data_IF_210090466511
#
_entry.id   IF_210090466511
#
_cell.length_a   1.000
_cell.length_b   1.000
_cell.length_c   1.000
_cell.angle_alpha   90.00
_cell.angle_beta   90.00
_cell.angle_gamma   90.00
#
_symmetry.space_group_name_H-M   'P 1'
#
loop_
_entity.id
_entity.type
_entity.pdbx_description
1 polymer ?
#
# COMPACT_ATOMS: atom_id res chain seq x y z
N UNK A 1 42.41 11.04 15.69
CA UNK A 1 41.40 11.76 15.31
C UNK A 1 40.60 10.21 14.32
N UNK A 2 39.47 11.18 15.04
CA UNK A 2 38.19 9.67 14.25
C UNK A 2 37.39 11.16 13.47
N UNK A 3 37.88 10.81 12.10
CA UNK A 3 36.89 11.03 10.95
C UNK A 3 35.90 10.52 11.24
N UNK A 4 34.45 11.82 11.56
CA UNK A 4 33.25 11.65 11.84
C UNK A 4 32.87 11.48 10.30
N UNK A 5 32.18 10.05 10.04
CA UNK A 5 31.82 10.09 8.56
C UNK A 5 30.55 10.64 8.94
N UNK A 6 30.26 12.03 7.62
CA UNK A 6 29.15 12.37 7.36
C UNK A 6 28.24 11.95 6.39
N UNK A 7 27.75 10.62 7.60
CA UNK A 7 26.63 9.44 6.65
C UNK A 7 25.46 10.41 5.97
N UNK A 8 25.17 11.91 6.72
CA UNK A 8 23.75 12.61 5.83
C UNK A 8 23.91 13.18 4.52
N UNK A 9 25.17 13.51 3.82
CA UNK A 9 25.51 14.36 2.89
C UNK A 9 25.62 13.41 1.51
N UNK A 10 26.04 12.09 1.85
CA UNK A 10 26.38 11.31 0.92
C UNK A 10 25.00 10.13 0.41
N UNK A 11 24.24 9.98 1.64
CA UNK A 11 22.74 9.52 1.42
C UNK A 11 21.93 10.25 0.47
N UNK A 12 22.04 11.87 0.90
CA UNK A 12 21.42 12.60 0.03
C UNK A 12 21.17 12.92 -1.71
N UNK A 13 22.97 12.63 -1.71
CA UNK A 13 23.33 12.67 -3.30
C UNK A 13 23.07 10.95 -3.85
N UNK A 14 23.31 10.10 -3.34
CA UNK A 14 23.31 8.62 -3.81
C UNK A 14 21.65 8.72 -3.77
N UNK A 15 20.81 9.13 -3.20
CA UNK A 15 19.10 9.00 -3.05
C UNK A 15 18.17 10.09 -3.93
N UNK A 16 19.32 10.97 -4.83
CA UNK A 16 19.12 11.69 -6.19
C UNK A 16 19.09 10.62 -7.45
N UNK A 17 20.03 10.33 -7.31
CA UNK A 17 20.58 8.95 -8.14
C UNK A 17 20.28 7.79 -8.10
N UNK A 18 19.70 7.25 -6.85
CA UNK A 18 18.29 6.39 -6.38
C UNK A 18 17.12 6.17 -7.24
N UNK A 19 16.86 7.77 -7.57
CA UNK A 19 15.60 7.81 -8.48
C UNK A 19 15.70 7.60 -9.93
N UNK A 20 16.57 7.20 -10.47
CA UNK A 20 16.83 6.76 -11.83
C UNK A 20 16.53 5.39 -11.45
N UNK A 21 15.34 4.32 -12.09
CA UNK A 21 14.81 3.46 -11.26
C UNK A 21 15.34 1.93 -12.18
N UNK A 22 16.16 2.20 -12.83
CA UNK A 22 17.25 1.10 -13.38
C UNK A 22 18.48 0.71 -12.39
N UNK A 23 18.83 1.23 -11.26
CA UNK A 23 19.57 0.91 -10.65
C UNK A 23 19.18 0.09 -8.91
N UNK A 24 17.51 0.50 -9.03
CA UNK A 24 16.87 -0.24 -8.01
C UNK A 24 16.18 -1.38 -8.52
N UNK A 25 15.94 -1.79 -10.06
CA UNK A 25 15.72 -2.96 -10.05
C UNK A 25 17.02 -3.70 -10.10
N UNK A 26 18.09 -3.29 -10.51
CA UNK A 26 19.08 -3.92 -10.34
C UNK A 26 19.57 -4.76 -8.65
N UNK A 27 19.72 -3.45 -8.24
CA UNK A 27 19.97 -3.66 -6.43
C UNK A 27 18.97 -4.72 -5.75
N UNK A 28 17.70 -4.58 -6.40
CA UNK A 28 16.72 -5.31 -5.54
C UNK A 28 16.83 -6.67 -6.66
N UNK A 29 17.06 -6.93 -7.53
CA UNK A 29 17.68 -8.17 -8.28
C UNK A 29 18.90 -8.74 -7.57
N UNK A 30 19.72 -7.93 -6.84
CA UNK A 30 20.44 -8.39 -6.37
C UNK A 30 20.65 -8.76 -4.82
N UNK A 31 19.39 -7.88 -3.77
CA UNK A 31 19.71 -8.17 -2.69
C UNK A 31 17.71 -9.37 -2.66
N UNK A 32 17.26 -9.84 -3.48
CA UNK A 32 16.22 -10.88 -3.80
C UNK A 32 17.33 -12.12 -4.42
N UNK A 33 18.41 -12.11 -4.73
CA UNK A 33 19.66 -13.01 -5.31
C UNK A 33 20.38 -13.66 -3.87
N UNK A 34 20.57 -12.38 -2.68
CA UNK A 34 20.63 -13.05 -1.49
C UNK A 34 20.13 -14.08 -1.03
N UNK A 35 20.24 -15.45 -0.53
CA UNK A 35 19.36 -16.13 -0.28
C UNK A 35 18.97 -15.53 1.41
N UNK A 36 19.22 -15.05 1.95
CA UNK A 36 19.11 -14.36 3.22
C UNK A 36 19.14 -12.86 3.32
N UNK A 37 17.60 -12.29 3.38
CA UNK A 37 17.77 -10.91 3.32
C UNK A 37 16.77 -11.17 5.10
N UNK A 38 17.55 -10.60 5.80
CA UNK A 38 16.95 -10.38 7.23
C UNK A 38 15.54 -9.74 7.71
N UNK A 39 15.28 -10.02 8.64
CA UNK A 39 13.88 -9.31 8.85
C UNK A 39 14.09 -7.87 9.67
N UNK A 40 15.04 -8.09 9.96
CA UNK A 40 15.53 -6.57 9.89
C UNK A 40 15.57 -5.43 9.20
N UNK A 41 16.18 -5.87 8.18
CA UNK A 41 15.93 -5.25 6.34
C UNK A 41 14.95 -4.97 5.75
N UNK A 42 14.31 -6.35 6.00
CA UNK A 42 12.49 -5.56 5.06
C UNK A 42 11.72 -4.59 6.00
N UNK A 43 12.05 -5.03 7.96
CA UNK A 43 11.27 -3.99 8.04
C UNK A 43 12.12 -2.20 8.26
N UNK A 44 13.47 -2.01 7.62
CA UNK A 44 13.83 -0.88 7.48
C UNK A 44 13.49 -0.33 6.08
N UNK A 45 12.99 -1.32 4.87
CA UNK A 45 12.77 -1.26 3.70
C UNK A 45 11.16 -0.80 4.08
N UNK A 46 10.52 -1.33 4.77
CA UNK A 46 8.95 -1.12 5.08
C UNK A 46 8.51 0.34 5.83
N UNK A 47 9.77 0.74 6.89
CA UNK A 47 9.21 2.02 7.28
C UNK A 47 9.70 3.00 6.75
N UNK A 48 11.05 3.24 5.75
CA UNK A 48 11.14 4.12 4.57
C UNK A 48 10.30 4.24 3.60
N UNK A 49 9.33 3.40 3.44
CA UNK A 49 8.06 3.57 2.33
C UNK A 49 7.16 4.14 3.54
N UNK A 50 6.97 4.29 5.05
CA UNK A 50 6.11 5.10 5.32
C UNK A 50 6.28 6.56 5.41
N UNK A 51 7.71 6.34 5.77
CA UNK A 51 8.39 7.87 5.61
C UNK A 51 7.74 8.53 4.83
N UNK A 52 8.49 8.29 3.87
CA UNK A 52 8.10 8.94 2.36
C UNK A 52 6.46 9.07 2.08
N UNK A 53 5.72 8.38 2.30
CA UNK A 53 4.13 8.12 2.48
C UNK A 53 3.80 9.37 3.41
N UNK A 54 3.87 9.64 4.45
CA UNK A 54 4.03 10.41 5.77
C UNK A 54 4.29 11.83 4.79
N UNK A 55 5.92 12.04 4.42
CA UNK A 55 5.76 12.94 3.58
C UNK A 55 5.46 13.59 2.45
N UNK A 56 4.20 12.43 2.09
CA UNK A 56 3.43 13.00 0.76
C UNK A 56 4.23 12.78 -0.77
N UNK A 57 5.64 12.13 -0.53
CA UNK A 57 6.64 11.55 -1.63
C UNK A 57 6.10 10.24 -1.98
N UNK A 58 4.80 10.28 -3.22
CA UNK A 58 4.05 9.35 -3.37
C UNK A 58 4.33 8.06 -4.34
N UNK A 59 5.58 8.96 -5.02
CA UNK A 59 5.91 8.30 -6.27
C UNK A 59 7.50 7.19 -5.33
N UNK A 60 8.20 8.25 -4.31
CA UNK A 60 9.09 7.29 -4.00
C UNK A 60 8.67 6.28 -2.70
N UNK A 61 7.30 6.62 -2.19
CA UNK A 61 6.61 5.40 -1.43
C UNK A 61 6.16 4.77 -2.72
N UNK A 62 5.16 4.55 -3.38
CA UNK A 62 5.42 3.43 -4.30
C UNK A 62 6.34 2.41 -4.70
N UNK A 63 7.77 3.22 -5.51
CA UNK A 63 8.86 2.38 -5.59
C UNK A 63 9.48 1.23 -4.67
N UNK A 64 9.09 1.94 -3.41
CA UNK A 64 10.06 1.58 -1.78
C UNK A 64 8.81 0.55 -1.26
N UNK A 65 7.74 0.33 -1.94
CA UNK A 65 6.53 -0.45 -1.32
C UNK A 65 6.47 -1.91 -2.36
N UNK A 66 6.47 -1.50 -3.82
CA UNK A 66 6.91 -2.42 -4.95
C UNK A 66 7.66 -3.17 -4.78
N UNK A 67 8.95 -2.69 -4.21
CA UNK A 67 10.26 -3.58 -3.64
C UNK A 67 10.07 -4.06 -2.60
N UNK A 68 9.44 -3.86 -1.49
CA UNK A 68 8.81 -4.42 -0.28
C UNK A 68 7.81 -5.60 -0.57
N UNK A 69 6.91 -5.73 -1.62
CA UNK A 69 6.26 -6.42 -2.22
C UNK A 69 7.10 -7.77 -2.86
N UNK A 70 7.93 -7.31 -3.54
CA UNK A 70 8.47 -8.61 -3.99
C UNK A 70 10.00 -8.81 -3.32
N UNK A 71 10.02 -8.53 -2.39
CA UNK A 71 11.00 -9.22 -1.59
C UNK A 71 10.52 -9.86 -0.26
N UNK A 72 8.96 -9.73 0.23
CA UNK A 72 8.25 -10.03 1.02
C UNK A 72 7.43 -10.81 0.68
N UNK A 73 6.64 -11.45 -0.16
CA UNK A 73 5.78 -11.92 -1.02
C UNK A 73 4.83 -12.85 0.00
N UNK A 74 4.77 -12.93 1.18
CA UNK A 74 3.93 -13.20 2.19
C UNK A 74 3.69 -12.17 2.88
N UNK A 75 3.45 -10.96 3.10
CA UNK A 75 3.43 -9.61 4.11
C UNK A 75 2.47 -8.94 3.37
N UNK A 76 1.05 -8.70 3.50
CA UNK A 76 -0.08 -8.07 3.11
C UNK A 76 -0.07 -6.50 3.25
N UNK A 77 1.57 -6.16 4.15
CA UNK A 77 1.32 -4.28 4.16
C UNK A 77 1.91 -3.55 3.32
N UNK A 78 2.90 -4.56 2.32
CA UNK A 78 3.16 -4.05 0.95
C UNK A 78 2.10 -3.61 -0.14
N UNK A 79 1.33 -4.48 -0.33
CA UNK A 79 0.17 -4.27 -1.37
C UNK A 79 -0.93 -3.48 -0.81
N UNK A 80 -1.23 -3.14 0.97
CA UNK A 80 -1.72 -2.34 1.54
C UNK A 80 -1.56 -0.98 1.26
N UNK A 81 -0.44 -0.87 1.70
CA UNK A 81 0.55 0.65 1.32
C UNK A 81 0.20 1.04 0.07
N UNK A 82 0.54 0.11 -1.06
CA UNK A 82 0.27 0.35 -2.65
C UNK A 82 -1.16 0.33 -2.90
N UNK A 83 -2.02 -0.11 -1.99
CA UNK A 83 -3.64 0.44 -2.14
C UNK A 83 -4.10 1.45 -1.79
N UNK A 84 -3.08 1.94 0.03
CA UNK A 84 -3.09 3.34 -0.04
C UNK A 84 -3.15 4.32 -1.34
N UNK A 85 -1.79 4.32 -1.57
CA UNK A 85 -1.59 5.25 -2.73
C UNK A 85 -2.46 5.14 -3.59
N UNK A 86 -2.27 4.37 -4.44
CA UNK A 86 -3.37 4.21 -5.39
C UNK A 86 -4.85 4.72 -5.62
N UNK A 87 -5.23 4.12 -3.85
CA UNK A 87 -6.94 5.26 -3.67
C UNK A 87 -6.81 6.62 -3.98
N UNK A 88 -5.97 7.41 -2.67
CA UNK A 88 -5.41 8.47 -2.94
C UNK A 88 -5.17 9.43 -4.51
N UNK A 89 -4.30 8.95 -5.64
CA UNK A 89 -3.96 9.08 -6.53
C UNK A 89 -5.08 8.89 -7.48
N UNK A 90 -6.57 8.18 -6.69
CA UNK A 90 -7.66 7.70 -7.86
C UNK A 90 -7.52 6.80 -8.92
N UNK A 91 -6.00 5.81 -8.43
CA UNK A 91 -6.33 4.83 -9.87
C UNK A 91 -6.72 3.76 -9.02
N UNK A 92 -8.15 3.75 -9.05
CA UNK A 92 -9.16 2.88 -8.47
C UNK A 92 -8.58 1.22 -9.11
N UNK A 93 -8.45 0.94 -10.55
CA UNK A 93 -7.74 -0.45 -10.91
C UNK A 93 -6.72 -0.55 -10.37
N UNK A 94 -5.71 0.24 -10.48
CA UNK A 94 -4.27 -0.65 -9.53
C UNK A 94 -4.57 -0.52 -7.63
N UNK A 95 -5.53 0.16 -7.54
CA UNK A 95 -5.39 0.01 -5.49
C UNK A 95 -6.66 -1.30 -5.86
N UNK A 96 -7.73 -1.61 -6.48
CA UNK A 96 -8.24 -2.63 -6.76
C UNK A 96 -7.44 -3.97 -6.48
N UNK A 97 -6.69 -4.23 -8.09
CA UNK A 97 -5.24 -5.36 -7.89
C UNK A 97 -4.70 -5.85 -6.63
N UNK A 98 -4.29 -4.22 -6.15
CA UNK A 98 -3.77 -4.80 -4.90
C UNK A 98 -4.47 -4.94 -3.52
N UNK A 99 -5.92 -4.59 -3.74
CA UNK A 99 -6.61 -4.87 -1.89
C UNK A 99 -7.22 -6.65 -2.68
N UNK A 100 -6.99 -6.88 -3.83
CA UNK A 100 -7.46 -8.24 -4.27
C UNK A 100 -6.30 -9.24 -3.60
N UNK A 101 -5.08 -8.83 -3.59
CA UNK A 101 -4.04 -9.48 -3.01
C UNK A 101 -3.88 -9.43 -1.23
N UNK A 102 -4.45 -8.13 -0.97
CA UNK A 102 -4.65 -8.13 0.43
C UNK A 102 -5.70 -9.02 1.11
N UNK A 103 -6.86 -9.37 0.29
CA UNK A 103 -7.77 -9.75 1.03
C UNK A 103 -7.32 -11.35 1.03
N UNK A 104 -6.56 -11.61 0.77
CA UNK A 104 -6.52 -13.16 0.83
C UNK A 104 -5.44 -13.36 2.17
N UNK A 105 -5.11 -12.58 2.43
CA UNK A 105 -4.73 -12.66 4.27
C UNK A 105 -5.22 -12.46 5.05
N UNK A 106 -4.88 -13.71 5.85
CA UNK A 106 -5.52 -13.65 7.26
C UNK A 106 -5.25 -12.96 8.46
N UNK A 107 -4.29 -11.78 8.38
CA UNK A 107 -3.70 -10.93 9.22
C UNK A 107 -3.94 -10.10 8.64
N UNK A 108 -4.73 -9.35 7.54
CA UNK A 108 -5.44 -8.34 7.01
C UNK A 108 -6.41 -7.85 7.52
N UNK A 109 -6.60 -6.96 7.96
CA UNK A 109 -7.98 -5.77 8.37
C UNK A 109 -9.35 -6.69 6.80
N UNK A 110 -10.13 -7.27 7.28
CA UNK A 110 -10.86 -7.99 7.03
C UNK A 110 -11.75 -6.40 6.17
N UNK A 111 -12.72 -6.17 6.83
CA UNK A 111 -13.53 -5.11 6.53
C UNK A 111 -12.93 -4.30 6.18
N UNK A 112 -12.27 -3.44 6.62
CA UNK A 112 -11.25 -2.21 6.01
C UNK A 112 -11.07 -2.82 4.43
N UNK A 113 -10.05 -4.25 4.14
CA UNK A 113 -10.22 -4.45 2.94
C UNK A 113 -11.44 -4.05 2.02
N UNK A 114 -12.41 -5.02 2.55
CA UNK A 114 -13.19 -5.32 1.36
C UNK A 114 -13.97 -3.66 1.51
N UNK A 115 -14.06 -3.01 2.69
CA UNK A 115 -14.70 -1.68 2.64
C UNK A 115 -13.93 -0.35 0.85
N UNK A 116 -13.03 -0.44 1.23
CA UNK A 116 -11.83 -0.40 -0.03
C UNK A 116 -12.39 -1.08 -0.90
N UNK A 117 -12.53 -1.98 -1.05
CA UNK A 117 -12.95 -2.80 -2.16
C UNK A 117 -14.10 -2.37 -2.66
N UNK A 118 -14.87 -2.05 -2.28
CA UNK A 118 -16.30 -1.34 -2.19
C UNK A 118 -16.43 0.13 -3.13
N UNK A 119 -15.34 0.81 -2.59
CA UNK A 119 -14.96 2.30 -2.39
C UNK A 119 -14.59 2.34 -4.21
N UNK A 120 -13.64 1.51 -4.71
CA UNK A 120 -12.85 1.45 -5.84
C UNK A 120 -14.02 1.25 -6.78
N UNK A 121 -14.62 0.14 -6.88
CA UNK A 121 -15.85 -0.25 -7.63
C UNK A 121 -17.25 0.83 -7.48
N UNK A 122 -17.07 1.52 -6.62
CA UNK A 122 -18.22 2.81 -6.64
C UNK A 122 -17.80 3.80 -7.55
N UNK A 123 -16.14 4.32 -7.02
CA UNK A 123 -15.37 5.39 -8.30
C UNK A 123 -15.46 4.96 -9.11
N UNK A 124 -15.53 3.87 -9.72
CA UNK A 124 -15.36 3.12 -11.15
C UNK A 124 -16.76 2.69 -12.08
N UNK A 125 -17.84 3.36 -10.86
CA UNK A 125 -19.26 3.55 -11.33
C UNK A 125 -19.52 2.02 -11.33
N UNK A 126 -19.12 1.10 -10.66
CA UNK A 126 -19.62 -0.35 -10.81
C UNK A 126 -20.62 -0.49 -9.90
N UNK A 127 -21.52 -0.07 -9.89
CA UNK A 127 -22.64 0.21 -8.47
C UNK A 127 -22.81 -1.27 -7.60
N UNK A 128 -23.21 -2.12 -8.85
CA UNK A 128 -23.59 -3.68 -8.50
C UNK A 128 -22.79 -4.51 -7.88
N UNK A 129 -21.28 -4.21 -8.27
CA UNK A 129 -19.82 -5.09 -7.68
C UNK A 129 -19.62 -4.16 -6.11
N UNK A 130 -19.60 -3.11 -6.16
CA UNK A 130 -19.98 -2.09 -4.69
C UNK A 130 -20.75 -2.45 -4.02
N UNK A 131 -21.72 -2.34 -4.43
CA UNK A 131 -22.73 -3.11 -2.94
C UNK A 131 -22.57 -4.45 -2.88
N UNK A 132 -22.55 -5.18 -3.66
CA UNK A 132 -21.99 -6.91 -3.21
C UNK A 132 -20.79 -6.75 -1.97
N UNK A 133 -19.93 -6.07 -2.51
CA UNK A 133 -18.85 -5.95 -1.29
C UNK A 133 -19.47 -5.16 -0.46
N UNK A 134 -19.75 -4.22 -0.64
CA UNK A 134 -20.78 -3.10 0.94
C UNK A 134 -21.17 -4.08 1.85
N UNK A 135 -21.77 -5.31 1.68
CA UNK A 135 -22.84 -6.22 2.16
C UNK A 135 -21.76 -7.01 3.15
N UNK A 136 -20.68 -6.96 2.85
CA UNK A 136 -19.49 -8.04 3.58
C UNK A 136 -19.02 -7.37 4.66
N UNK A 137 -19.33 -6.10 4.46
CA UNK A 137 -18.45 -5.47 5.51
C UNK A 137 -19.35 -5.09 6.67
N UNK A 138 -18.81 -5.46 7.67
CA UNK A 138 -19.40 -5.56 9.39
C UNK A 138 -19.09 -4.54 9.68
N UNK A 139 -19.53 -3.47 9.90
CA UNK A 139 -19.51 -1.79 10.18
C UNK A 139 -18.88 -1.66 11.49
N UNK A 140 -19.56 -2.48 12.60
CA UNK A 140 -19.01 -3.17 14.31
C UNK A 140 -17.55 -2.75 14.18
N UNK A 141 -16.77 -3.70 13.17
CA UNK A 141 -15.25 -3.79 12.84
C UNK A 141 -14.51 -2.31 12.75
N UNK A 142 -15.24 -1.51 12.47
CA UNK A 142 -14.36 -0.57 11.64
C UNK A 142 -14.02 0.63 12.76
N UNK A 143 -12.66 1.33 12.50
CA UNK A 143 -12.68 2.66 13.36
C UNK A 143 -13.73 3.45 13.13
N UNK A 144 -13.56 4.99 13.48
CA UNK A 144 -14.59 6.32 13.03
C UNK A 144 -14.18 6.51 11.64
N UNK A 145 -12.67 6.56 11.22
CA UNK A 145 -12.85 6.89 10.04
C UNK A 145 -13.31 6.32 8.74
N UNK A 146 -13.23 4.68 8.57
CA UNK A 146 -13.76 3.77 7.94
C UNK A 146 -15.55 3.71 7.81
N UNK A 147 -15.84 3.93 9.57
CA UNK A 147 -17.43 4.17 9.72
C UNK A 147 -17.66 5.07 8.84
N UNK A 148 -17.43 6.22 8.83
CA UNK A 148 -17.72 7.16 7.53
C UNK A 148 -17.90 7.05 6.42
N UNK A 149 -16.88 6.61 6.17
CA UNK A 149 -16.91 6.14 4.37
C UNK A 149 -18.04 4.82 4.19
N UNK A 150 -17.85 3.82 4.93
CA UNK A 150 -19.11 3.07 5.25
C UNK A 150 -20.46 3.62 4.78
N UNK A 151 -20.91 4.80 6.10
CA UNK A 151 -22.01 5.14 5.88
C UNK A 151 -22.28 6.22 4.78
N UNK A 152 -21.36 7.09 4.23
CA UNK A 152 -21.16 7.42 2.95
C UNK A 152 -21.59 6.12 1.42
N UNK A 153 -21.21 5.29 1.47
CA UNK A 153 -20.80 4.55 0.47
C UNK A 153 -22.50 3.90 0.32
N UNK A 154 -22.72 3.37 1.91
CA UNK A 154 -24.01 2.62 1.84
C UNK A 154 -25.52 3.81 1.88
N UNK A 155 -25.30 5.25 2.32
CA UNK A 155 -26.45 6.11 1.19
C UNK A 155 -26.16 6.21 -0.38
N UNK A 156 -24.87 5.80 -0.60
CA UNK A 156 -24.90 6.22 -2.42
C UNK A 156 -25.60 5.00 -3.16
N UNK A 157 -25.28 3.87 -2.20
CA UNK A 157 -25.82 2.60 -3.13
C UNK A 157 -27.27 2.04 -2.30
N UNK A 158 -27.57 2.74 -1.32
CA UNK A 158 -29.06 2.53 -0.85
C UNK A 158 -30.22 1.88 -2.39
N UNK A 159 -30.26 2.24 -3.72
CA UNK A 159 -30.70 1.59 -4.53
C UNK A 159 -30.28 0.53 -4.70
N UNK A 160 -28.86 0.17 -4.51
CA UNK A 160 -28.62 -1.33 -5.01
C UNK A 160 -28.15 -2.44 -3.80
N UNK A 161 -29.19 -2.14 -2.59
CA UNK A 161 -28.98 -2.70 -1.68
C UNK A 161 -30.03 -3.70 -1.16
N UNK A 162 -31.36 -3.60 -2.20
CA UNK A 162 -32.71 -4.20 -1.73
C UNK A 162 -32.51 -5.54 -2.62
#
# INVERSE_FOLDING_TARGET
MAETLNISSDLEEDFFELLEGRLYSERLKEIRKKENISVETLMAIYALGEEFYNRFLMKEAEVIFTAYMALCPHDHRGPGSLASIYLEQGKFNKALEMLNIVKVYPTADFDETILNIALCHYKLKEHNNAAVMLILVKRDNLNEYYSKRYDYLKRQLNPYLQ
#
